data_IF_511065066390
#
_entry.id   IF_511065066390
#
_cell.length_a   1.000
_cell.length_b   1.000
_cell.length_c   1.000
_cell.angle_alpha   90.00
_cell.angle_beta   90.00
_cell.angle_gamma   90.00
#
_symmetry.space_group_name_H-M   'P 1'
#
loop_
_entity.id
_entity.type
_entity.pdbx_description
1 polymer ?
#
# COMPACT_ATOMS: atom_id res chain seq x y z
N UNK A 1 19.62 -10.93 -9.40
CA UNK A 1 18.65 -11.51 -8.43
C UNK A 1 19.01 -11.12 -7.03
N UNK A 2 18.90 -9.66 -6.70
CA UNK A 2 19.43 -9.12 -5.66
C UNK A 2 18.12 -9.21 -4.41
N UNK A 3 16.62 -8.92 -5.17
CA UNK A 3 15.76 -8.58 -4.52
C UNK A 3 15.22 -9.65 -3.76
N UNK A 4 15.01 -10.91 -4.30
CA UNK A 4 13.94 -12.08 -4.13
C UNK A 4 15.03 -12.76 -2.66
N UNK A 5 16.18 -12.69 -3.29
CA UNK A 5 17.33 -13.43 -2.07
C UNK A 5 17.09 -12.68 -0.71
N UNK A 6 17.00 -11.43 -0.54
CA UNK A 6 16.50 -10.49 0.11
C UNK A 6 14.51 -10.53 1.00
N UNK A 7 14.46 -11.43 0.25
CA UNK A 7 12.74 -11.84 0.72
C UNK A 7 11.80 -10.29 0.21
N UNK A 8 12.62 -9.81 -1.08
CA UNK A 8 11.37 -8.58 -1.17
C UNK A 8 11.43 -8.75 -2.56
N UNK A 9 9.94 -8.26 -2.32
CA UNK A 9 9.02 -8.50 -3.84
C UNK A 9 9.08 -7.14 -4.71
N UNK A 10 8.93 -6.90 -6.19
CA UNK A 10 9.47 -5.74 -6.81
C UNK A 10 7.89 -5.42 -7.17
N UNK A 11 7.06 -4.63 -7.29
CA UNK A 11 6.69 -3.65 -8.19
C UNK A 11 6.57 -3.44 -9.29
N UNK A 12 6.18 -4.05 -10.73
CA UNK A 12 6.56 -3.83 -11.43
C UNK A 12 5.40 -2.89 -12.22
N UNK A 13 5.38 -1.24 -12.06
CA UNK A 13 4.75 -0.17 -12.90
C UNK A 13 4.96 -0.35 -14.18
N UNK A 14 3.80 -0.66 -15.29
CA UNK A 14 3.78 -0.92 -16.40
C UNK A 14 3.76 0.18 -16.64
N UNK A 15 3.49 1.53 -16.52
CA UNK A 15 2.96 2.61 -17.22
C UNK A 15 3.52 3.71 -16.11
N UNK A 16 3.71 4.66 -16.46
CA UNK A 16 3.49 6.15 -15.74
C UNK A 16 2.07 7.43 -16.58
N UNK A 17 1.35 7.79 -15.28
CA UNK A 17 0.84 8.92 -16.02
C UNK A 17 0.91 10.08 -15.44
N UNK A 18 1.55 10.36 -14.76
CA UNK A 18 2.06 11.21 -13.55
C UNK A 18 3.18 12.51 -14.99
N UNK A 19 3.85 12.28 -15.31
CA UNK A 19 4.11 12.74 -16.84
C UNK A 19 3.22 13.20 -17.45
N UNK A 20 2.17 12.50 -18.06
CA UNK A 20 1.33 13.15 -18.95
C UNK A 20 0.03 14.08 -18.32
N UNK A 21 0.25 13.96 -17.18
CA UNK A 21 -0.64 14.63 -16.70
C UNK A 21 0.38 16.61 -15.89
N UNK A 22 1.35 16.36 -15.58
CA UNK A 22 2.18 17.53 -15.11
C UNK A 22 3.64 17.70 -15.90
N UNK A 23 4.04 17.10 -16.41
CA UNK A 23 5.17 16.99 -17.27
C UNK A 23 4.84 17.80 -18.36
N UNK A 24 6.45 17.83 -19.34
CA UNK A 24 6.36 18.27 -20.96
C UNK A 24 6.01 16.77 -21.57
N UNK A 25 4.81 16.79 -22.45
CA UNK A 25 4.16 15.83 -23.17
C UNK A 25 5.18 15.86 -24.83
N UNK A 26 5.83 17.18 -24.99
CA UNK A 26 6.61 17.24 -26.10
C UNK A 26 7.67 16.07 -26.44
N UNK A 27 8.34 15.54 -25.31
CA UNK A 27 9.47 14.92 -24.86
C UNK A 27 8.50 13.38 -25.46
N UNK A 28 7.20 13.21 -24.88
CA UNK A 28 7.24 11.71 -24.91
C UNK A 28 7.24 10.63 -26.68
N UNK A 29 7.58 9.53 -26.35
CA UNK A 29 7.66 8.90 -27.92
C UNK A 29 6.36 9.00 -28.90
N UNK A 30 5.08 8.64 -28.32
CA UNK A 30 3.71 9.09 -28.73
C UNK A 30 3.60 10.72 -29.50
N UNK A 31 4.39 11.41 -29.05
CA UNK A 31 4.03 13.10 -29.36
C UNK A 31 4.47 13.13 -30.88
N UNK A 32 3.33 13.18 -31.87
CA UNK A 32 3.74 12.91 -33.44
C UNK A 32 4.78 13.66 -33.98
N UNK A 33 5.93 14.68 -33.40
CA UNK A 33 7.23 14.99 -33.98
C UNK A 33 8.34 13.94 -33.51
N UNK A 34 7.99 12.94 -32.20
CA UNK A 34 8.75 12.17 -32.07
C UNK A 34 8.91 10.19 -32.80
N UNK A 35 7.64 10.63 -32.84
CA UNK A 35 7.13 8.80 -33.27
C UNK A 35 7.39 8.39 -34.90
N UNK A 36 8.41 8.11 -35.06
CA UNK A 36 8.93 7.48 -36.59
C UNK A 36 7.73 6.41 -37.38
N UNK A 37 6.98 6.10 -36.14
CA UNK A 37 6.18 5.16 -36.93
C UNK A 37 4.47 5.60 -36.99
N UNK A 38 4.70 7.30 -37.30
CA UNK A 38 3.28 7.74 -37.69
C UNK A 38 2.44 7.82 -36.81
N UNK A 39 2.17 7.32 -35.46
CA UNK A 39 1.50 7.58 -34.66
C UNK A 39 1.32 8.75 -33.71
N UNK A 40 -0.08 9.61 -33.64
CA UNK A 40 -0.30 10.95 -33.31
C UNK A 40 -0.77 10.31 -31.63
N UNK A 41 -0.54 10.14 -30.83
CA UNK A 41 -1.16 10.05 -29.53
C UNK A 41 -1.44 11.84 -28.95
N UNK A 42 -1.72 12.60 -29.84
CA UNK A 42 -2.81 13.78 -29.38
C UNK A 42 -3.70 13.89 -30.04
N UNK A 43 -5.02 13.25 -30.65
CA UNK A 43 -5.87 12.89 -31.85
C UNK A 43 -6.56 13.83 -31.24
N UNK A 44 -7.36 14.45 -30.10
CA UNK A 44 -8.24 15.25 -30.03
C UNK A 44 -7.40 17.13 -30.22
N UNK A 45 -6.33 17.07 -30.34
CA UNK A 45 -5.38 18.37 -30.51
C UNK A 45 -4.95 18.82 -29.51
N UNK A 46 -5.63 19.11 -28.58
CA UNK A 46 -5.58 19.39 -26.84
C UNK A 46 -3.78 19.75 -26.43
N UNK A 47 -3.24 19.34 -26.79
CA UNK A 47 -1.73 19.45 -26.50
C UNK A 47 -1.24 18.48 -25.59
N UNK A 48 -2.09 17.64 -25.32
CA UNK A 48 -1.46 16.62 -24.35
C UNK A 48 -1.49 15.19 -24.61
N UNK A 49 -1.04 14.05 -23.72
CA UNK A 49 -1.53 13.01 -24.63
C UNK A 49 -2.17 11.78 -23.60
N UNK A 50 -2.98 12.43 -23.29
CA UNK A 50 -3.51 11.51 -22.63
C UNK A 50 -3.79 10.38 -22.86
N UNK A 51 -4.82 10.37 -24.67
CA UNK A 51 -5.72 9.34 -25.43
C UNK A 51 -4.87 7.95 -25.28
N UNK A 52 -3.36 7.61 -25.06
CA UNK A 52 -2.24 6.83 -25.24
C UNK A 52 -2.41 5.96 -23.85
N UNK A 53 -3.24 6.17 -22.70
CA UNK A 53 -3.67 5.62 -21.77
C UNK A 53 -5.55 5.65 -21.87
N UNK A 54 -6.13 5.54 -22.99
CA UNK A 54 -7.25 5.07 -23.03
C UNK A 54 -7.83 3.68 -24.08
N UNK A 55 -8.93 3.61 -24.10
CA UNK A 55 -9.39 2.45 -25.67
C UNK A 55 -9.37 3.39 -26.97
N UNK A 56 -9.33 4.92 -26.76
CA UNK A 56 -9.24 5.50 -28.33
C UNK A 56 -8.41 4.86 -29.01
N UNK A 57 -7.49 4.49 -29.23
CA UNK A 57 -6.43 4.50 -29.86
C UNK A 57 -5.95 3.13 -29.78
N UNK A 58 -6.68 1.91 -30.92
CA UNK A 58 -6.76 0.99 -30.73
C UNK A 58 -5.18 0.34 -31.29
N UNK A 59 -4.58 1.17 -31.90
CA UNK A 59 -2.89 0.97 -32.55
C UNK A 59 -2.00 0.87 -31.15
N UNK A 60 -2.35 2.41 -30.50
CA UNK A 60 -1.11 2.00 -29.23
C UNK A 60 -1.81 0.96 -28.13
N UNK A 61 -3.11 0.98 -27.88
CA UNK A 61 -3.10 -0.43 -26.82
C UNK A 61 -2.74 -1.34 -27.55
N UNK A 62 -2.74 -1.74 -29.02
CA UNK A 62 -2.05 -2.82 -29.08
C UNK A 62 -0.61 -3.07 -28.98
N UNK A 63 0.07 -2.14 -29.53
CA UNK A 63 1.86 -2.34 -28.87
C UNK A 63 1.57 -2.22 -27.44
N UNK A 64 1.45 -1.13 -26.55
CA UNK A 64 1.25 -1.49 -24.82
C UNK A 64 0.66 -3.17 -24.43
N UNK A 65 0.11 -3.63 -25.25
CA UNK A 65 -0.65 -4.85 -24.86
C UNK A 65 1.15 -5.87 -25.17
N UNK A 66 1.55 -5.73 -26.59
CA UNK A 66 2.87 -6.29 -27.05
C UNK A 66 4.01 -5.76 -26.13
N UNK A 67 4.09 -4.97 -25.37
CA UNK A 67 5.05 -4.50 -24.33
C UNK A 67 4.59 -4.95 -23.15
N UNK A 68 3.32 -5.31 -22.49
CA UNK A 68 2.83 -5.75 -21.13
C UNK A 68 3.36 -6.86 -21.86
N UNK A 69 2.78 -8.31 -22.33
CA UNK A 69 3.10 -9.35 -22.45
C UNK A 69 5.31 -9.82 -22.73
N UNK A 70 5.66 -9.16 -23.21
CA UNK A 70 7.42 -8.87 -23.04
C UNK A 70 7.46 -9.19 -21.76
N UNK A 71 7.29 -8.12 -21.04
CA UNK A 71 7.47 -8.27 -19.66
C UNK A 71 7.24 -9.17 -18.55
N UNK A 72 6.10 -9.62 -19.02
CA UNK A 72 5.32 -10.73 -18.65
C UNK A 72 6.56 -12.07 -18.87
N UNK A 73 6.63 -12.09 -19.70
CA UNK A 73 7.76 -13.46 -20.50
C UNK A 73 8.78 -13.82 -19.94
N UNK A 74 9.19 -12.12 -19.46
CA UNK A 74 10.86 -11.79 -19.00
C UNK A 74 10.60 -12.07 -17.40
N UNK A 75 9.93 -11.98 -17.30
CA UNK A 75 9.55 -12.21 -15.45
C UNK A 75 8.98 -12.80 -15.20
N UNK A 76 7.58 -13.91 -15.60
CA UNK A 76 6.98 -14.76 -15.39
C UNK A 76 7.89 -15.70 -14.41
N UNK A 77 8.47 -16.21 -14.62
CA UNK A 77 9.97 -17.19 -13.61
C UNK A 77 9.93 -16.80 -12.13
N UNK A 78 9.63 -15.31 -12.18
CA UNK A 78 10.20 -14.96 -10.49
C UNK A 78 8.43 -15.06 -9.84
N UNK A 79 8.97 -15.57 -8.29
CA UNK A 79 7.82 -15.39 -7.50
C UNK A 79 7.65 -14.21 -6.63
N UNK A 80 8.62 -13.31 -6.86
CA UNK A 80 8.89 -12.28 -5.80
C UNK A 80 8.35 -10.49 -6.61
N UNK A 81 7.34 -10.82 -7.60
CA UNK A 81 6.89 -9.40 -8.95
C UNK A 81 5.67 -9.71 -8.19
N UNK A 82 5.01 -8.26 -8.38
CA UNK A 82 3.47 -8.08 -8.62
C UNK A 82 3.85 -6.98 -9.54
N UNK A 83 2.49 -6.80 -10.68
CA UNK A 83 2.36 -5.78 -11.36
C UNK A 83 1.49 -4.40 -10.76
N UNK A 84 1.75 -3.14 -11.48
CA UNK A 84 0.98 -2.37 -11.24
C UNK A 84 0.95 -1.68 -12.98
N UNK A 85 -0.37 -1.28 -13.07
CA UNK A 85 -0.41 -0.84 -13.88
C UNK A 85 -0.17 0.53 -14.51
N UNK A 86 -0.73 1.58 -13.90
CA UNK A 86 0.21 2.91 -13.79
C UNK A 86 0.18 3.54 -13.04
N UNK A 87 1.32 4.31 -12.74
CA UNK A 87 1.56 5.51 -11.40
C UNK A 87 0.31 6.39 -12.44
N UNK A 88 -0.59 6.81 -11.36
CA UNK A 88 -1.15 8.27 -10.97
C UNK A 88 -1.88 8.79 -12.34
N UNK A 89 -2.07 7.41 -13.62
CA UNK A 89 -3.13 8.20 -14.75
C UNK A 89 -4.30 8.63 -14.49
N UNK A 90 -4.57 9.29 -15.23
CA UNK A 90 -5.47 10.40 -15.29
C UNK A 90 -7.14 9.68 -15.39
N UNK A 91 -8.21 10.19 -14.64
CA UNK A 91 -9.72 9.41 -14.75
C UNK A 91 -10.46 8.72 -15.63
N UNK A 92 -9.85 9.70 -17.02
CA UNK A 92 -9.93 9.02 -18.04
C UNK A 92 -9.44 7.43 -18.42
N UNK A 93 -8.28 7.02 -18.13
CA UNK A 93 -7.65 6.00 -17.94
C UNK A 93 -8.45 4.63 -17.83
N UNK A 94 -9.86 4.68 -17.01
CA UNK A 94 -10.54 3.74 -15.93
C UNK A 94 -10.30 2.24 -16.84
N UNK A 95 -11.49 2.78 -17.79
CA UNK A 95 -11.19 1.05 -18.75
C UNK A 95 -10.34 1.14 -19.29
N UNK A 96 -8.84 1.44 -19.90
CA UNK A 96 -8.52 1.59 -20.33
C UNK A 96 -7.39 0.42 -19.31
N UNK A 97 -7.35 0.78 -18.06
CA UNK A 97 -6.54 0.22 -16.40
C UNK A 97 -7.01 -1.53 -16.88
N UNK A 98 -8.85 -0.94 -16.66
CA UNK A 98 -9.40 -2.45 -16.56
C UNK A 98 -9.26 -3.15 -17.60
N UNK A 99 -9.13 -2.88 -19.06
CA UNK A 99 -8.64 -3.83 -20.10
C UNK A 99 -6.82 -3.98 -19.91
N UNK A 100 -6.27 -3.33 -18.97
CA UNK A 100 -4.98 -3.79 -18.98
C UNK A 100 -4.56 -4.96 -17.74
N UNK A 101 -5.40 -5.05 -16.78
CA UNK A 101 -5.67 -5.65 -15.62
C UNK A 101 -5.86 -7.14 -16.55
N UNK A 102 -7.30 -7.20 -17.41
CA UNK A 102 -7.70 -8.32 -18.00
C UNK A 102 -6.54 -9.08 -18.90
N UNK A 103 -6.12 -8.17 -19.91
CA UNK A 103 -4.93 -8.66 -20.17
C UNK A 103 -3.73 -9.62 -19.60
N UNK A 104 -3.22 -8.59 -18.65
CA UNK A 104 -2.22 -9.16 -17.83
C UNK A 104 -2.67 -10.64 -16.87
N UNK A 105 -3.91 -10.88 -16.85
CA UNK A 105 -3.94 -12.02 -16.02
C UNK A 105 -4.88 -13.20 -17.31
N UNK A 106 -5.31 -12.58 -18.49
CA UNK A 106 -5.75 -13.48 -19.47
C UNK A 106 -4.54 -14.12 -20.17
N UNK A 107 -3.61 -13.02 -20.10
CA UNK A 107 -2.30 -13.89 -20.79
C UNK A 107 -0.95 -14.91 -19.77
N UNK A 108 -1.27 -14.21 -18.41
CA UNK A 108 -0.42 -15.16 -17.41
C UNK A 108 -1.14 -16.15 -17.06
N UNK A 109 -2.45 -16.48 -17.36
CA UNK A 109 -3.70 -17.76 -17.41
C UNK A 109 -2.70 -18.50 -18.27
N UNK A 110 -1.91 -18.75 -19.40
CA UNK A 110 -1.11 -19.45 -19.88
C UNK A 110 0.37 -19.75 -19.87
N UNK A 111 0.70 -19.31 -18.86
CA UNK A 111 2.08 -19.52 -18.13
C UNK A 111 1.85 -19.95 -17.03
N UNK A 112 2.99 -20.64 -16.33
CA UNK A 112 2.95 -21.26 -15.24
C UNK A 112 3.19 -20.48 -13.44
N UNK A 113 3.19 -19.30 -14.10
CA UNK A 113 3.20 -18.47 -12.87
C UNK A 113 1.76 -17.60 -13.06
N UNK A 114 1.15 -16.45 -12.26
CA UNK A 114 0.11 -15.99 -11.97
C UNK A 114 0.54 -14.70 -10.57
N UNK A 115 1.02 -13.62 -11.72
CA UNK A 115 1.12 -12.30 -10.44
C UNK A 115 -0.14 -11.34 -9.88
N UNK A 116 0.13 -11.11 -9.07
CA UNK A 116 -1.12 -9.88 -8.21
C UNK A 116 -0.79 -8.95 -9.24
N UNK A 117 -1.93 -8.33 -9.41
CA UNK A 117 -2.23 -7.30 -10.36
C UNK A 117 -2.89 -6.04 -9.99
N UNK A 118 -2.15 -4.94 -9.61
CA UNK A 118 -2.67 -3.82 -8.74
C UNK A 118 -3.13 -2.52 -10.00
N UNK A 119 -4.38 -1.46 -9.45
CA UNK A 119 -4.72 -0.45 -9.98
C UNK A 119 -4.07 1.06 -8.88
N UNK A 120 -3.62 1.48 -9.01
CA UNK A 120 -3.39 2.99 -8.03
C UNK A 120 -4.33 4.11 -8.27
N UNK A 121 -4.04 4.85 -7.55
CA UNK A 121 -4.93 6.15 -7.75
C UNK A 121 -4.17 6.90 -8.54
N UNK A 122 -4.73 8.01 -8.99
CA UNK A 122 -4.38 9.30 -9.90
C UNK A 122 -3.51 9.73 -9.05
N UNK A 123 -3.65 10.12 -7.86
CA UNK A 123 -3.02 11.39 -7.41
C UNK A 123 -3.79 12.25 -6.36
N UNK A 124 -4.41 12.60 -7.50
CA UNK A 124 -5.28 13.81 -6.86
C UNK A 124 -6.83 14.11 -7.44
N UNK A 125 -7.32 13.00 -7.77
CA UNK A 125 -8.55 12.87 -8.71
C UNK A 125 -10.23 13.49 -8.26
N UNK A 126 -10.23 13.66 -6.91
CA UNK A 126 -11.32 13.55 -5.92
C UNK A 126 -12.39 12.66 -5.88
N UNK A 127 -13.60 12.67 -5.46
CA UNK A 127 -14.17 12.05 -5.11
C UNK A 127 -14.29 10.26 -5.19
N UNK A 128 -14.26 10.46 -6.81
CA UNK A 128 -15.01 8.87 -6.98
C UNK A 128 -13.72 7.49 -7.28
N UNK A 129 -12.21 8.45 -7.27
CA UNK A 129 -10.94 7.68 -7.06
C UNK A 129 -11.00 6.24 -6.38
N UNK A 130 -11.64 6.78 -5.46
CA UNK A 130 -11.51 5.69 -4.07
C UNK A 130 -12.52 4.32 -4.94
N UNK A 131 -13.82 4.80 -5.22
CA UNK A 131 -14.96 4.15 -6.14
C UNK A 131 -14.71 3.15 -6.62
N UNK A 132 -13.49 3.81 -7.79
CA UNK A 132 -13.37 2.75 -9.22
C UNK A 132 -12.39 2.02 -8.40
N UNK A 133 -11.30 1.84 -7.51
CA UNK A 133 -10.24 1.20 -7.10
C UNK A 133 -11.15 0.57 -6.74
N UNK A 134 -12.04 -0.06 -5.72
CA UNK A 134 -12.61 -1.05 -5.08
C UNK A 134 -13.22 -1.86 -6.34
N UNK A 135 -14.03 -0.95 -6.99
CA UNK A 135 -15.09 -1.93 -8.30
C UNK A 135 -14.11 -2.54 -9.51
N UNK A 136 -12.82 -1.93 -9.61
CA UNK A 136 -11.55 -2.56 -10.75
C UNK A 136 -11.43 -4.46 -10.48
N UNK A 137 -10.97 -4.86 -11.43
CA UNK A 137 -10.28 -6.04 -11.48
C UNK A 137 -9.12 -6.26 -10.57
N UNK A 138 -8.84 -5.15 -10.33
CA UNK A 138 -7.57 -5.25 -9.68
C UNK A 138 -7.45 -6.14 -8.45
N UNK A 139 -6.21 -7.08 -7.92
CA UNK A 139 -5.93 -7.50 -6.62
C UNK A 139 -5.31 -7.19 -5.76
N UNK A 140 -5.09 -5.83 -5.51
CA UNK A 140 -4.64 -4.56 -5.09
C UNK A 140 -4.97 -3.47 -5.27
N UNK A 141 -4.93 -2.47 -4.29
CA UNK A 141 -5.15 -1.04 -4.71
C UNK A 141 -4.62 -0.18 -3.69
N UNK A 142 -3.89 0.91 -4.34
CA UNK A 142 -3.32 1.92 -3.44
C UNK A 142 -4.53 3.13 -3.74
N UNK A 143 -5.13 3.59 -2.54
CA UNK A 143 -6.20 4.59 -2.49
C UNK A 143 -5.39 6.29 -2.40
N UNK A 144 -5.88 6.96 -2.54
CA UNK A 144 -5.95 8.88 -2.47
C UNK A 144 -6.77 8.80 -0.86
N UNK A 145 -6.20 10.58 -0.51
CA UNK A 145 -7.31 10.47 1.00
C UNK A 145 -8.48 11.71 0.41
N UNK A 146 -8.47 11.68 -0.78
CA UNK A 146 -9.83 12.63 -0.64
C UNK A 146 -11.31 11.36 -0.22
N UNK A 147 -11.61 10.62 -0.64
CA UNK A 147 -12.67 9.69 0.34
C UNK A 147 -12.49 10.09 1.45
N UNK A 148 -11.31 8.95 1.87
CA UNK A 148 -11.24 8.21 3.45
C UNK A 148 -10.11 9.06 3.82
N UNK A 149 -9.69 9.40 4.88
CA UNK A 149 -8.86 9.71 5.60
C UNK A 149 -7.41 8.59 5.65
N UNK A 150 -7.08 8.38 4.58
CA UNK A 150 -5.66 7.16 4.41
C UNK A 150 -4.38 8.11 5.46
N UNK A 151 -4.39 8.85 5.62
CA UNK A 151 -3.74 10.14 5.91
C UNK A 151 -3.55 9.74 7.69
N UNK A 152 -4.46 10.00 8.21
CA UNK A 152 -4.61 10.58 9.74
C UNK A 152 -5.20 9.14 10.80
N UNK A 153 -5.88 8.96 9.90
CA UNK A 153 -7.40 8.24 10.46
C UNK A 153 -7.48 6.87 9.76
N UNK A 154 -6.70 6.00 8.96
CA UNK A 154 -7.31 4.92 8.17
C UNK A 154 -8.30 4.16 8.52
N UNK A 155 -9.54 4.30 7.43
CA UNK A 155 -10.51 3.06 8.05
C UNK A 155 -9.99 1.65 7.83
N UNK A 156 -10.60 0.90 8.46
CA UNK A 156 -10.81 -0.32 8.77
C UNK A 156 -10.77 -1.40 7.61
N UNK A 157 -9.65 -2.05 6.76
CA UNK A 157 -9.71 -2.66 5.48
C UNK A 157 -11.17 -4.16 5.64
N UNK A 158 -11.51 -3.48 5.53
CA UNK A 158 -12.84 -4.89 5.47
C UNK A 158 -12.47 -6.17 4.71
N UNK A 159 -11.35 -6.18 3.92
CA UNK A 159 -10.83 -7.03 3.42
C UNK A 159 -11.28 -7.72 1.98
N UNK A 160 -12.35 -6.58 1.52
CA UNK A 160 -12.67 -6.80 0.17
C UNK A 160 -11.65 -6.72 -1.46
N UNK A 161 -10.50 -5.75 -0.80
CA UNK A 161 -9.32 -5.97 -1.95
C UNK A 161 -7.90 -6.13 -0.75
N UNK A 162 -7.06 -5.99 -1.10
CA UNK A 162 -5.46 -6.11 -0.44
C UNK A 162 -5.26 -4.43 -0.80
N UNK A 163 -4.59 -3.79 0.27
CA UNK A 163 -4.87 -2.36 -0.14
C UNK A 163 -3.32 -1.82 0.42
N UNK A 164 -2.33 -1.52 0.04
CA UNK A 164 -1.18 -1.03 -0.44
C UNK A 164 -1.15 0.44 0.26
N UNK A 165 -1.18 0.90 1.05
CA UNK A 165 -1.20 2.50 1.50
C UNK A 165 -0.15 3.18 1.15
N UNK A 166 0.16 3.56 -0.21
CA UNK A 166 1.55 4.07 -0.94
C UNK A 166 1.33 5.77 -0.62
N UNK A 167 2.31 5.95 0.66
CA UNK A 167 2.57 7.31 0.79
C UNK A 167 2.34 8.40 -0.94
N UNK A 168 2.77 8.07 -1.70
CA UNK A 168 3.01 8.41 -3.17
C UNK A 168 2.05 9.52 -3.36
N UNK A 169 0.82 8.60 -3.46
CA UNK A 169 -0.40 9.31 -3.81
C UNK A 169 -1.39 9.72 -2.51
N UNK A 170 -1.00 9.39 -1.25
CA UNK A 170 -1.06 10.32 -0.12
C UNK A 170 -0.56 11.75 -0.30
N UNK A 171 0.95 11.81 0.06
CA UNK A 171 1.74 12.82 0.16
C UNK A 171 2.50 13.11 -0.68
N UNK A 172 2.86 12.10 -1.49
CA UNK A 172 4.56 11.97 -2.26
C UNK A 172 5.65 11.43 -1.02
N UNK A 173 6.20 12.05 -0.66
CA UNK A 173 7.28 12.17 0.54
C UNK A 173 6.70 12.55 2.01
N UNK A 174 6.23 11.59 2.86
CA UNK A 174 4.95 12.44 3.87
C UNK A 174 4.94 11.21 4.78
N UNK A 175 4.38 11.11 5.77
CA UNK A 175 4.07 10.20 6.75
C UNK A 175 4.67 10.24 8.20
N UNK A 176 4.14 9.56 8.96
CA UNK A 176 5.15 9.42 10.19
C UNK A 176 4.81 7.87 10.98
N UNK A 177 5.48 7.82 12.11
CA UNK A 177 5.46 6.67 13.06
C UNK A 177 3.77 6.25 13.76
N UNK A 178 3.23 7.56 13.47
CA UNK A 178 2.00 7.06 13.70
C UNK A 178 0.66 6.60 12.69
N UNK A 179 0.74 6.97 11.65
CA UNK A 179 0.27 6.53 10.64
C UNK A 179 1.01 4.88 9.97
N UNK A 180 2.20 4.54 10.50
CA UNK A 180 2.53 3.16 10.03
C UNK A 180 1.70 2.44 11.28
N UNK A 181 1.80 2.64 12.37
CA UNK A 181 1.07 1.55 13.47
C UNK A 181 -0.87 1.93 12.92
N UNK A 182 -0.86 2.74 12.89
CA UNK A 182 -2.68 3.22 12.34
C UNK A 182 -2.90 2.18 11.31
N UNK A 183 -1.91 2.66 10.09
CA UNK A 183 -2.14 1.95 8.73
C UNK A 183 -2.39 0.03 9.14
N UNK A 184 -1.44 -0.35 9.73
CA UNK A 184 -1.00 -1.27 10.17
C UNK A 184 -2.36 -2.12 11.23
N UNK A 185 -2.57 -1.15 12.01
CA UNK A 185 -3.97 -2.45 12.59
C UNK A 185 -4.80 -1.71 11.84
N UNK A 186 -5.26 -1.32 11.23
CA UNK A 186 -6.38 -1.21 10.60
C UNK A 186 -6.32 -2.36 9.41
N UNK A 187 -5.28 -2.99 9.15
CA UNK A 187 -5.11 -4.28 7.88
C UNK A 187 -5.16 -3.66 6.66
N UNK A 188 -4.22 -2.49 6.65
CA UNK A 188 -3.23 -2.51 5.19
C UNK A 188 -2.14 -2.38 5.43
N UNK A 189 -1.27 -2.40 4.38
CA UNK A 189 0.00 -3.03 4.07
C UNK A 189 0.72 -1.35 3.20
N UNK A 190 1.39 -0.80 4.29
CA UNK A 190 1.81 0.60 4.06
C UNK A 190 3.20 0.69 3.48
N UNK A 191 3.00 1.30 2.53
CA UNK A 191 4.46 1.54 1.61
C UNK A 191 5.15 3.08 1.96
N UNK A 192 6.11 3.21 1.70
CA UNK A 192 6.58 4.80 1.99
C UNK A 192 7.60 4.94 0.57
N UNK A 193 7.50 5.93 0.06
CA UNK A 193 8.01 6.68 -0.96
C UNK A 193 9.42 7.27 0.35
N UNK A 194 10.48 6.51 0.00
CA UNK A 194 11.27 6.74 0.29
C UNK A 194 12.48 7.51 -0.25
N UNK A 195 12.91 9.25 -0.48
CA UNK A 195 13.63 9.85 -0.86
C UNK A 195 15.44 9.48 -1.15
N UNK A 196 15.20 7.99 -0.45
CA UNK A 196 16.71 7.66 -0.35
C UNK A 196 18.05 8.03 -0.66
N UNK A 197 18.70 8.68 0.26
CA UNK A 197 19.75 9.61 0.21
C UNK A 197 21.14 9.87 -0.76
N UNK A 198 20.67 8.74 -1.99
CA UNK A 198 21.76 8.57 -2.60
C UNK A 198 21.57 9.55 -4.04
N UNK A 199 22.43 10.48 -4.07
CA UNK A 199 22.61 11.41 -4.95
C UNK A 199 22.40 10.88 -6.55
N UNK A 200 21.53 10.96 -7.32
CA UNK A 200 21.61 10.42 -8.81
C UNK A 200 22.51 11.59 -9.47
N UNK A 201 22.72 11.68 -9.95
CA UNK A 201 23.18 12.61 -11.30
C UNK A 201 22.31 13.39 -11.88
N UNK A 202 21.31 12.96 -12.17
CA UNK A 202 20.35 13.25 -12.70
C UNK A 202 18.93 13.84 -12.34
N UNK A 203 18.86 13.38 -10.96
CA UNK A 203 17.46 13.55 -10.01
C UNK A 203 18.03 15.37 -9.36
N UNK A 204 17.38 16.08 -8.73
CA UNK A 204 17.74 17.00 -7.86
C UNK A 204 17.17 16.45 -6.56
N UNK A 205 18.39 16.39 -5.36
CA UNK A 205 18.33 15.78 -4.16
C UNK A 205 16.75 16.10 -3.37
N UNK A 206 16.15 15.15 -2.82
CA UNK A 206 14.76 15.15 -2.26
C UNK A 206 14.91 15.33 -1.34
N UNK A 207 14.35 16.35 -0.02
CA UNK A 207 14.82 16.29 1.12
C UNK A 207 13.99 15.05 2.08
N UNK A 208 15.61 14.77 2.41
CA UNK A 208 14.72 13.61 3.27
C UNK A 208 13.92 14.09 4.59
N UNK A 209 13.40 13.82 5.12
CA UNK A 209 12.47 14.54 6.15
C UNK A 209 13.25 13.86 7.60
N UNK A 210 13.21 14.92 8.40
CA UNK A 210 14.03 14.36 9.72
C UNK A 210 13.62 13.22 10.56
N UNK A 211 12.17 12.94 9.92
CA UNK A 211 12.00 11.39 10.89
C UNK A 211 11.71 10.37 9.86
N UNK A 212 12.11 10.02 8.84
CA UNK A 212 12.48 9.30 7.70
C UNK A 212 13.07 7.97 8.32
N UNK A 213 13.94 7.83 9.71
CA UNK A 213 13.98 6.85 10.23
C UNK A 213 13.51 6.17 10.69
N UNK A 214 13.02 7.14 11.53
CA UNK A 214 11.41 6.77 12.59
C UNK A 214 10.51 6.21 11.87
N UNK A 215 10.07 6.35 10.48
CA UNK A 215 9.28 5.55 9.41
C UNK A 215 10.09 4.43 9.11
N UNK A 216 11.14 4.41 9.02
CA UNK A 216 12.01 3.45 8.57
C UNK A 216 11.77 1.84 8.98
N UNK A 217 12.25 2.55 10.36
CA UNK A 217 12.49 1.40 11.53
C UNK A 217 10.73 0.97 11.90
N UNK A 218 10.30 1.55 11.46
CA UNK A 218 8.42 1.20 11.72
C UNK A 218 8.22 0.44 10.93
N UNK A 219 7.92 0.59 9.83
CA UNK A 219 8.09 -0.12 9.23
C UNK A 219 8.49 -1.58 9.30
N UNK A 220 9.43 -1.81 9.99
CA UNK A 220 10.39 -3.05 9.91
C UNK A 220 9.63 -3.40 11.30
N UNK A 221 9.07 -2.56 12.63
CA UNK A 221 8.35 -3.55 13.58
C UNK A 221 7.26 -3.82 13.15
N UNK A 222 6.29 -3.19 12.32
CA UNK A 222 5.39 -3.34 12.44
C UNK A 222 5.35 -5.07 11.36
N UNK A 223 5.85 -5.56 10.53
CA UNK A 223 6.90 -6.57 9.66
C UNK A 223 6.87 -7.30 10.62
N UNK A 224 8.09 -7.16 12.07
CA UNK A 224 8.57 -8.26 12.83
C UNK A 224 6.80 -8.17 13.83
N UNK A 225 6.01 -8.02 13.67
CA UNK A 225 5.00 -8.39 14.48
C UNK A 225 4.07 -9.16 13.45
N UNK A 226 3.70 -8.72 12.23
CA UNK A 226 3.14 -9.84 11.36
C UNK A 226 3.24 -11.09 11.03
N UNK A 227 5.27 -11.16 11.39
CA UNK A 227 5.94 -12.27 11.13
C UNK A 227 5.19 -13.02 12.87
N UNK A 228 5.49 -12.59 13.76
CA UNK A 228 4.81 -13.15 15.04
C UNK A 228 3.51 -13.61 15.12
N UNK A 229 3.08 -13.07 14.43
CA UNK A 229 1.29 -13.03 14.91
C UNK A 229 0.39 -14.37 13.27
N UNK A 230 -0.64 -14.83 13.92
CA UNK A 230 -1.80 -15.51 12.83
C UNK A 230 -2.36 -14.46 12.10
N UNK A 231 -1.45 -13.50 10.80
CA UNK A 231 -2.24 -12.56 10.62
C UNK A 231 -2.99 -13.22 9.78
N UNK A 232 -3.48 -14.39 9.22
CA UNK A 232 -4.55 -14.41 7.97
C UNK A 232 -5.66 -15.07 9.01
N UNK A 233 -6.10 -14.82 10.48
CA UNK A 233 -6.68 -14.90 11.09
C UNK A 233 -6.98 -13.86 11.94
N UNK A 234 -6.66 -12.23 11.63
CA UNK A 234 -6.43 -11.24 12.44
C UNK A 234 -7.73 -10.31 11.68
N UNK A 235 -8.19 -9.59 12.28
CA UNK A 235 -9.03 -8.70 11.38
C UNK A 235 -8.74 -6.99 12.30
N UNK A 236 -9.16 -6.12 11.92
CA UNK A 236 -9.48 -4.70 12.45
C UNK A 236 -10.51 -4.85 13.09
N UNK A 237 -10.51 -4.19 14.34
CA UNK A 237 -11.98 -4.13 15.86
C UNK A 237 -11.71 -3.30 16.30
N UNK A 238 -12.15 -1.98 15.97
CA UNK A 238 -12.08 -0.39 16.52
C UNK A 238 -12.83 -0.67 17.89
N UNK A 239 -14.14 -1.44 18.31
CA UNK A 239 -14.58 -1.64 19.11
C UNK A 239 -13.98 -2.30 20.29
N UNK A 240 -12.95 -3.59 20.37
CA UNK A 240 -12.19 -4.06 21.24
C UNK A 240 -10.92 -3.23 21.61
N UNK A 241 -11.21 -1.89 21.63
CA UNK A 241 -10.14 -1.05 22.27
C UNK A 241 -10.77 -0.04 22.24
N UNK A 242 -9.95 0.90 23.27
CA UNK A 242 -10.64 1.67 23.86
C UNK A 242 -9.52 3.43 22.87
N UNK A 243 -8.44 2.49 22.72
CA UNK A 243 -7.49 3.50 21.64
C UNK A 243 -8.15 3.20 20.00
N UNK A 244 -9.33 2.74 19.97
CA UNK A 244 -9.88 2.06 18.25
C UNK A 244 -8.77 1.20 17.45
N UNK A 245 -7.94 1.40 17.80
CA UNK A 245 -6.73 0.92 17.10
C UNK A 245 -5.99 -0.51 17.49
N UNK A 246 -6.73 -1.65 17.22
CA UNK A 246 -7.08 -2.95 17.78
C UNK A 246 -7.22 -3.96 16.33
N UNK A 247 -5.90 -4.98 16.05
CA UNK A 247 -6.39 -6.18 15.63
C UNK A 247 -6.68 -7.17 16.02
N UNK A 248 -7.20 -8.04 16.32
CA UNK A 248 -7.85 -9.07 16.58
C UNK A 248 -8.16 -10.62 15.86
N UNK A 249 -7.94 -11.63 16.92
CA UNK A 249 -8.76 -12.95 16.31
C UNK A 249 -9.04 -13.11 18.20
N UNK A 250 -10.69 -12.64 18.01
CA UNK A 250 -11.60 -12.71 19.11
C UNK A 250 -11.00 -13.91 20.51
N UNK A 251 -10.55 -13.97 21.67
CA UNK A 251 -10.22 -14.96 22.22
C UNK A 251 -8.75 -15.73 22.03
N UNK A 252 -7.91 -15.29 21.21
CA UNK A 252 -6.66 -15.85 20.87
C UNK A 252 -5.75 -15.12 20.51
N UNK A 253 -5.39 -13.71 20.06
CA UNK A 253 -4.71 -12.80 20.02
C UNK A 253 -5.46 -11.61 19.56
N UNK A 254 -4.70 -10.48 20.44
CA UNK A 254 -4.65 -9.18 19.62
C UNK A 254 -3.59 -8.33 19.64
N UNK A 255 -3.82 -6.80 19.31
CA UNK A 255 -2.82 -6.37 18.79
C UNK A 255 -3.10 -5.11 18.78
N UNK A 256 -2.92 -4.55 19.89
CA UNK A 256 -3.24 -3.00 20.12
C UNK A 256 -2.58 -1.48 20.11
N UNK A 257 -2.81 -0.63 19.59
CA UNK A 257 -2.38 0.61 19.19
C UNK A 257 -2.41 1.77 20.14
N UNK A 258 -1.70 2.48 20.84
CA UNK A 258 -1.80 3.58 21.84
C UNK A 258 -1.26 4.83 21.08
N UNK A 259 -1.86 5.47 20.37
CA UNK A 259 -0.94 6.26 19.42
C UNK A 259 -0.72 8.09 20.33
N UNK A 260 -1.95 7.46 21.62
CA UNK A 260 -1.73 9.02 22.68
C UNK A 260 -0.77 8.22 23.78
N UNK A 261 -0.19 7.27 23.84
CA UNK A 261 -0.04 6.20 25.07
C UNK A 261 -0.90 6.55 25.97
N UNK A 262 -0.77 6.07 27.25
CA UNK A 262 -1.50 5.90 28.74
C UNK A 262 -2.09 4.71 29.20
N UNK A 263 -3.46 5.15 29.76
CA UNK A 263 -4.12 3.52 29.82
C UNK A 263 -4.95 3.52 28.58
N UNK A 264 -5.41 2.38 28.59
CA UNK A 264 -6.11 1.38 27.69
C UNK A 264 -7.19 0.17 28.07
N UNK A 265 -8.38 0.27 27.86
CA UNK A 265 -9.83 -0.40 27.89
C UNK A 265 -9.58 -1.48 26.77
N UNK A 266 -9.16 -3.07 27.01
CA UNK A 266 -9.16 -3.91 26.12
C UNK A 266 -10.39 -4.98 26.05
N UNK A 267 -11.47 -5.28 25.26
CA UNK A 267 -12.33 -6.55 25.38
C UNK A 267 -11.47 -7.65 25.57
N UNK A 268 -11.26 -8.31 26.21
CA UNK A 268 -10.87 -9.87 26.49
C UNK A 268 -12.27 -10.91 26.61
N UNK A 269 -13.65 -10.37 26.62
CA UNK A 269 -14.24 -10.80 27.08
C UNK A 269 -14.49 -12.34 26.43
N UNK A 270 -13.93 -12.59 24.95
CA UNK A 270 -14.28 -13.68 24.04
C UNK A 270 -13.25 -14.83 24.51
N UNK A 271 -12.23 -13.94 25.38
CA UNK A 271 -11.12 -14.91 25.97
C UNK A 271 -11.40 -15.69 26.99
N UNK A 272 -10.72 -17.26 27.11
CA UNK A 272 -10.79 -17.72 28.25
C UNK A 272 -9.71 -18.38 28.54
N UNK A 273 -9.66 -18.00 30.13
CA UNK A 273 -8.46 -18.05 31.13
C UNK A 273 -7.34 -17.04 31.00
N UNK A 274 -6.11 -16.98 31.02
CA UNK A 274 -4.95 -16.57 31.50
C UNK A 274 -4.78 -16.13 29.86
N UNK A 275 -4.21 -14.98 29.89
CA UNK A 275 -3.13 -14.67 28.44
C UNK A 275 -2.11 -13.95 28.80
N UNK A 276 -0.99 -13.94 27.92
CA UNK A 276 0.16 -13.49 27.90
C UNK A 276 0.42 -12.22 27.33
N UNK A 277 1.10 -11.14 27.76
CA UNK A 277 1.38 -9.72 27.20
C UNK A 277 2.53 -9.00 27.20
N UNK A 278 2.75 -8.22 25.94
CA UNK A 278 4.16 -7.88 25.93
C UNK A 278 3.80 -6.25 25.62
N UNK A 279 4.43 -5.38 25.80
CA UNK A 279 4.62 -3.80 26.02
C UNK A 279 5.19 -3.89 25.14
N UNK A 280 5.41 -2.89 23.78
CA UNK A 280 6.45 -2.45 23.08
C UNK A 280 6.16 -0.70 22.58
N UNK A 281 7.71 -0.73 22.49
CA UNK A 281 7.81 1.29 22.27
C UNK A 281 7.95 1.37 21.25
N UNK A 282 7.18 2.28 20.09
CA UNK A 282 7.57 2.21 18.83
C UNK A 282 8.51 3.52 18.63
N UNK A 283 8.98 4.15 19.46
CA UNK A 283 9.53 5.47 19.53
C UNK A 283 11.29 4.71 19.34
N UNK A 284 11.19 3.30 20.21
CA UNK A 284 13.08 3.04 21.21
C UNK A 284 12.88 2.12 20.41
N UNK A 285 12.21 1.13 19.98
CA UNK A 285 11.82 -0.49 19.44
C UNK A 285 12.17 -1.33 20.62
N UNK A 286 12.03 -1.15 21.44
CA UNK A 286 12.13 -2.07 22.48
C UNK A 286 10.79 -2.20 23.02
N UNK A 287 10.81 -4.07 23.52
CA UNK A 287 9.72 -4.83 24.26
C UNK A 287 10.01 -5.04 25.58
N UNK A 288 8.61 -5.21 26.37
CA UNK A 288 9.18 -4.88 27.84
C UNK A 288 8.02 -6.39 27.83
N UNK A 289 8.20 -7.14 28.98
CA UNK A 289 6.88 -8.37 28.58
C UNK A 289 6.12 -7.60 30.22
N UNK A 290 4.80 -7.99 29.63
CA UNK A 290 3.79 -7.34 30.70
C UNK A 290 3.25 -8.15 31.68
N UNK A 291 2.27 -8.09 32.96
CA UNK A 291 2.01 -9.09 33.49
C UNK A 291 0.78 -10.07 32.54
N UNK A 292 0.26 -11.26 32.97
CA UNK A 292 -0.46 -11.92 32.34
C UNK A 292 -1.72 -11.69 32.80
N UNK A 293 -3.05 -11.37 31.87
CA UNK A 293 -4.20 -10.91 31.84
C UNK A 293 -4.81 -11.86 31.74
N UNK A 294 -6.07 -11.48 32.59
CA UNK A 294 -7.42 -13.07 32.44
C UNK A 294 -8.35 -12.20 31.32
N UNK A 295 -8.70 -13.10 30.94
CA UNK A 295 -9.71 -13.07 29.66
C UNK A 295 -11.22 -13.11 30.48
N UNK A 296 -12.16 -13.00 29.52
CA UNK A 296 -13.71 -13.32 30.35
C UNK A 296 -14.17 -11.68 30.81
N UNK A 297 -13.48 -10.80 30.95
CA UNK A 297 -13.76 -9.45 30.81
C UNK A 297 -12.67 -8.44 30.47
N UNK A 298 -13.81 -6.81 30.22
CA UNK A 298 -12.58 -5.58 29.81
C UNK A 298 -11.67 -5.83 30.46
N UNK A 299 -10.54 -4.97 30.52
CA UNK A 299 -9.35 -5.01 31.10
C UNK A 299 -8.83 -3.56 30.88
N UNK A 300 -8.52 -2.80 31.87
CA UNK A 300 -7.49 -1.35 32.08
C UNK A 300 -5.75 -2.19 32.00
N UNK A 301 -5.53 -1.62 31.11
CA UNK A 301 -3.88 -2.32 31.00
C UNK A 301 -3.30 -0.42 30.39
N UNK A 302 -1.72 -0.29 31.54
CA UNK A 302 -1.30 0.73 31.09
C UNK A 302 0.61 0.17 30.82
N UNK A 303 1.18 0.75 30.15
CA UNK A 303 2.34 0.81 29.26
C UNK A 303 3.29 1.12 30.61
N UNK A 304 4.25 0.32 30.91
CA UNK A 304 5.33 0.85 31.99
C UNK A 304 6.45 1.76 31.64
N UNK A 305 6.07 2.47 30.31
CA UNK A 305 7.08 3.56 29.86
C UNK A 305 5.84 4.80 29.29
N UNK A 306 6.40 5.91 29.36
CA UNK A 306 5.79 7.12 28.41
C UNK A 306 5.53 7.32 26.97
N UNK A 307 4.47 7.83 26.34
CA UNK A 307 4.22 7.86 24.86
C UNK A 307 3.71 6.82 24.08
N UNK A 308 3.85 6.60 23.16
CA UNK A 308 2.79 5.93 22.46
C UNK A 308 3.14 4.31 22.43
N UNK A 309 2.90 3.28 22.66
CA UNK A 309 2.62 1.67 23.28
C UNK A 309 1.84 1.04 22.14
N UNK A 310 2.54 -0.35 22.20
CA UNK A 310 1.71 -1.15 21.20
C UNK A 310 1.69 -2.51 22.29
N UNK A 311 0.50 -2.88 22.60
CA UNK A 311 0.23 -3.81 23.30
C UNK A 311 -0.12 -5.21 22.60
N UNK A 312 0.83 -5.98 23.10
CA UNK A 312 0.35 -7.60 22.08
C UNK A 312 0.13 -8.27 23.41
N UNK A 313 -1.48 -8.83 22.98
CA UNK A 313 -1.82 -10.01 24.04
C UNK A 313 -2.12 -11.36 23.29
N UNK A 314 -1.55 -12.32 23.64
CA UNK A 314 -1.74 -13.81 22.94
C UNK A 314 -2.18 -15.06 24.26
N UNK A 315 -3.02 -15.96 23.49
CA UNK A 315 -3.02 -17.18 24.06
C UNK A 315 -1.63 -18.11 24.32
N UNK A 316 -1.59 -18.80 25.65
CA UNK A 316 -0.07 -19.49 25.70
C UNK A 316 0.13 -20.15 24.71
#
# INVERSE_FOLDING_TARGET
MLARERGIYVSIMLFEGWELKFATWSGHPFHKHNNVNGIDGDPNGDGKGLEIQTLQMPAVVKLQKAYVRKVIDTVNDLDNVLYEISNESSVESWEWQFEMIHYVKAYEATKPKRHPVGMTSDGFGGPDDTDILFRSPADWISPSPDKDDYKNDPPGNSGSKVILLDTDHLWGIGGNRQWVWKSFLRGHNPIWMDPYDEQHPWSPKLDVPANAEAIRKNLGYTRRYAEKMNLTAMTPHSDLASSRYCMANPGKEYLVYLPEGGEVTVDLSAALGEMRSEWFDPATGKSVAGDPVAGGSKRQLTPPFKGEAVLYIVKP
#
